data_IF_181434129506
#
_entry.id   IF_181434129506
#
_cell.length_a   1.000
_cell.length_b   1.000
_cell.length_c   1.000
_cell.angle_alpha   90.00
_cell.angle_beta   90.00
_cell.angle_gamma   90.00
#
_symmetry.space_group_name_H-M   'P 1'
#
loop_
_entity.id
_entity.type
_entity.pdbx_description
1 polymer ?
#
# COMPACT_ATOMS: atom_id res chain seq x y z
N UNK A 1 -19.68 8.50 -0.57
CA UNK A 1 -18.60 7.25 -1.05
C UNK A 1 -17.33 7.22 -1.06
N UNK A 2 -16.69 8.92 -1.64
CA UNK A 2 -15.46 9.53 -2.32
C UNK A 2 -14.24 9.33 -0.92
N UNK A 3 -14.87 10.28 0.43
CA UNK A 3 -14.32 10.32 1.91
C UNK A 3 -14.05 8.55 2.19
N UNK A 4 -14.71 7.82 2.11
CA UNK A 4 -14.47 6.38 2.26
C UNK A 4 -13.67 5.76 1.86
N UNK A 5 -13.88 5.68 0.26
CA UNK A 5 -12.99 5.45 -0.27
C UNK A 5 -11.02 5.79 -0.39
N UNK A 6 -11.27 7.09 0.33
CA UNK A 6 -9.97 7.96 0.74
C UNK A 6 -9.65 6.74 1.88
N UNK A 7 -10.21 6.87 3.00
CA UNK A 7 -10.03 6.06 4.20
C UNK A 7 -9.59 4.87 4.08
N UNK A 8 -10.43 4.05 3.46
CA UNK A 8 -10.18 2.74 2.55
C UNK A 8 -8.87 2.75 2.53
N UNK A 9 -8.22 3.77 1.01
CA UNK A 9 -7.62 3.79 0.47
C UNK A 9 -6.05 4.24 1.59
N UNK A 10 -6.11 4.79 2.51
CA UNK A 10 -5.52 5.22 3.75
C UNK A 10 -5.10 4.09 4.87
N UNK A 11 -5.93 3.35 4.53
CA UNK A 11 -6.15 2.57 5.80
C UNK A 11 -5.29 1.35 5.39
N UNK A 12 -5.26 1.07 4.00
CA UNK A 12 -4.62 -0.10 2.96
C UNK A 12 -3.29 0.05 3.10
N UNK A 13 -2.64 1.10 2.72
CA UNK A 13 -1.51 2.41 2.74
C UNK A 13 -0.58 1.63 3.84
N UNK A 14 -1.55 2.27 4.89
CA UNK A 14 -0.68 2.23 6.18
C UNK A 14 -0.49 0.85 6.68
N UNK A 15 -1.33 -0.40 6.38
CA UNK A 15 -1.06 -1.66 6.44
C UNK A 15 -0.17 -2.27 5.66
N UNK A 16 0.14 -1.69 4.55
CA UNK A 16 1.32 -2.62 3.75
C UNK A 16 2.16 -1.93 4.26
N UNK A 17 2.33 -0.85 4.73
CA UNK A 17 3.71 -0.31 5.33
C UNK A 17 4.25 -0.85 6.53
N UNK A 18 3.38 -1.41 6.90
CA UNK A 18 3.45 -2.12 8.48
C UNK A 18 3.96 -3.67 7.84
N UNK A 19 3.76 -4.24 6.64
CA UNK A 19 3.87 -5.58 6.10
C UNK A 19 5.14 -5.14 5.84
N UNK A 20 5.51 -4.19 5.51
CA UNK A 20 6.92 -3.90 4.58
C UNK A 20 7.83 -4.34 5.72
N UNK A 21 7.18 -3.15 6.97
CA UNK A 21 8.20 -3.22 8.02
C UNK A 21 8.59 -4.61 9.08
N UNK A 22 7.82 -5.13 8.55
CA UNK A 22 7.51 -6.63 9.36
C UNK A 22 8.77 -7.72 8.43
N UNK A 23 8.28 -7.58 7.26
CA UNK A 23 9.48 -7.97 6.45
C UNK A 23 11.03 -7.52 6.91
N UNK A 24 11.41 -6.17 6.46
CA UNK A 24 12.51 -5.88 6.81
C UNK A 24 12.98 -6.63 8.61
N UNK A 25 12.30 -6.38 9.78
CA UNK A 25 12.46 -6.76 10.48
C UNK A 25 12.55 -8.39 11.00
N UNK A 26 11.96 -9.31 10.12
CA UNK A 26 12.01 -10.51 10.04
C UNK A 26 13.22 -11.04 9.10
N UNK A 27 13.32 -10.74 7.96
CA UNK A 27 14.93 -10.44 7.05
C UNK A 27 16.15 -9.93 7.96
N UNK A 28 16.18 -9.20 8.94
CA UNK A 28 17.09 -8.66 9.43
C UNK A 28 17.39 -9.78 10.84
N UNK A 29 16.45 -10.85 11.20
CA UNK A 29 16.61 -11.44 12.58
C UNK A 29 17.29 -13.19 11.22
N UNK A 30 16.61 -13.41 9.92
CA UNK A 30 16.90 -14.20 8.95
C UNK A 30 18.32 -13.80 8.12
N UNK A 31 19.72 -13.33 8.57
CA UNK A 31 20.79 -13.99 8.06
C UNK A 31 21.14 -15.42 7.88
N UNK A 32 21.26 -16.00 6.81
CA UNK A 32 21.76 -17.11 6.08
C UNK A 32 20.62 -17.64 5.15
N UNK A 33 20.96 -17.00 4.05
CA UNK A 33 20.86 -17.69 2.75
C UNK A 33 19.47 -18.52 2.03
N UNK A 34 18.86 -17.02 2.35
CA UNK A 34 17.49 -17.58 0.76
C UNK A 34 16.81 -16.45 0.94
N UNK A 35 16.78 -15.33 -0.40
CA UNK A 35 15.84 -14.33 0.01
C UNK A 35 14.21 -15.16 -0.83
N UNK A 36 13.93 -15.79 0.21
CA UNK A 36 12.48 -16.39 -0.23
C UNK A 36 11.28 -15.42 -0.05
N UNK A 37 10.40 -15.52 -1.60
CA UNK A 37 9.33 -14.88 -1.57
C UNK A 37 8.65 -14.59 -0.29
N UNK A 38 8.46 -13.49 0.36
CA UNK A 38 8.58 -13.40 1.84
C UNK A 38 7.08 -12.91 1.63
N UNK A 39 6.20 -13.83 2.19
CA UNK A 39 4.64 -13.23 2.34
C UNK A 39 4.22 -11.93 2.72
N UNK A 40 5.12 -11.50 3.75
CA UNK A 40 5.26 -9.72 3.98
C UNK A 40 5.38 -8.93 2.96
N UNK A 41 6.68 -8.97 2.05
CA UNK A 41 6.80 -8.55 1.29
C UNK A 41 5.85 -7.98 -0.02
N UNK A 42 5.29 -9.33 -0.58
CA UNK A 42 4.24 -9.56 -1.29
C UNK A 42 2.48 -9.22 -1.01
N UNK A 43 2.49 -9.44 0.27
CA UNK A 43 1.09 -8.74 1.17
C UNK A 43 1.27 -6.79 0.81
N UNK A 44 2.58 -6.80 1.17
CA UNK A 44 3.06 -5.06 1.46
C UNK A 44 3.17 -4.44 0.19
N UNK A 45 3.45 -5.09 -0.97
CA UNK A 45 3.40 -4.96 -2.04
C UNK A 45 1.89 -4.48 -2.51
N UNK A 46 0.91 -5.40 -2.48
CA UNK A 46 -0.57 -5.85 -2.59
C UNK A 46 -1.52 -4.59 -1.99
N UNK A 47 -1.04 -4.83 -1.00
CA UNK A 47 -2.03 -3.78 -0.20
C UNK A 47 -1.45 -2.06 -0.51
N UNK A 48 -0.29 -1.73 -0.98
CA UNK A 48 0.39 -0.43 -1.30
C UNK A 48 -0.84 -0.01 -2.64
N UNK A 49 -0.60 -1.12 -3.46
CA UNK A 49 -1.09 -0.52 -4.61
C UNK A 49 -2.48 -0.54 -4.84
N UNK A 50 -3.70 -1.22 -3.81
CA UNK A 50 -4.81 -1.61 -3.32
C UNK A 50 -5.06 0.14 -2.92
N UNK A 51 -4.28 -0.03 -2.20
CA UNK A 51 -4.58 1.40 -0.96
C UNK A 51 -4.43 2.71 -2.23
N UNK A 52 -3.43 2.60 -3.10
CA UNK A 52 -3.08 3.43 -4.10
C UNK A 52 -4.27 3.82 -4.77
N UNK A 53 -4.87 2.39 -5.58
CA UNK A 53 -5.99 3.04 -6.17
C UNK A 53 -6.92 3.28 -5.87
N UNK A 54 -7.45 2.94 -4.42
CA UNK A 54 -8.75 3.52 -3.51
C UNK A 54 -8.30 4.85 -3.61
N UNK A 55 -7.09 5.63 -3.58
CA UNK A 55 -6.97 7.23 -2.91
C UNK A 55 -7.31 7.51 -4.16
N UNK A 56 -6.40 7.48 -5.46
CA UNK A 56 -6.56 7.81 -6.77
C UNK A 56 -8.37 8.23 -7.03
N UNK A 57 -8.91 6.64 -6.68
CA UNK A 57 -10.46 7.10 -7.12
C UNK A 57 -11.13 7.79 -6.34
N UNK A 58 -10.91 8.15 -5.43
CA UNK A 58 -11.39 9.20 -4.50
C UNK A 58 -10.95 11.05 -5.29
N UNK A 59 -9.69 10.87 -5.99
CA UNK A 59 -9.80 12.53 -6.08
C UNK A 59 -10.35 12.86 -7.27
N UNK A 60 -10.83 14.15 -6.64
CA UNK A 60 -11.49 14.90 -7.64
C UNK A 60 -10.71 15.51 -8.82
N UNK A 61 -10.92 14.95 -10.35
CA UNK A 61 -10.29 15.74 -11.49
C UNK A 61 -11.27 17.52 -11.61
N UNK A 62 -10.08 18.15 -11.14
CA UNK A 62 -11.07 19.61 -11.69
C UNK A 62 -11.88 19.42 -12.89
N UNK A 63 -12.60 19.73 -13.51
CA UNK A 63 -13.13 20.13 -15.24
C UNK A 63 -12.48 21.56 -15.40
N UNK A 64 -11.33 20.96 -16.53
CA UNK A 64 -10.85 22.59 -16.77
C UNK A 64 -11.77 23.33 -17.99
N UNK A 65 -12.29 23.78 -17.56
CA UNK A 65 -13.63 24.99 -18.03
C UNK A 65 -12.83 25.93 -19.35
N UNK A 66 -12.37 25.40 -20.84
CA UNK A 66 -11.72 26.81 -21.50
C UNK A 66 -13.09 27.14 -21.76
N UNK A 67 -12.71 28.78 -21.85
CA UNK A 67 -14.06 29.66 -21.90
C UNK A 67 -13.43 30.51 -23.26
#
# INVERSE_FOLDING_TARGET
MRKVMLLTGLMLLLSGIISEAMYIATSRVAYAGTVAANEYLILGILLILVGFIFTLSSVKIPKIRVR
#
